data_IF_761793862764
#
_entry.id   IF_761793862764
#
_cell.length_a   1.000
_cell.length_b   1.000
_cell.length_c   1.000
_cell.angle_alpha   90.00
_cell.angle_beta   90.00
_cell.angle_gamma   90.00
#
_symmetry.space_group_name_H-M   'P 1'
#
loop_
_entity.id
_entity.type
_entity.pdbx_description
1 polymer ?
#
# COMPACT_ATOMS: atom_id res chain seq x y z
N UNK A 1 -11.06 19.84 -24.63
CA UNK A 1 -11.08 20.73 -23.40
C UNK A 1 -9.63 19.88 -22.35
N UNK A 2 -8.92 20.51 -22.52
CA UNK A 2 -7.78 19.82 -21.99
C UNK A 2 -7.66 20.13 -20.08
N UNK A 3 -7.89 21.48 -20.42
CA UNK A 3 -7.74 21.87 -18.64
C UNK A 3 -8.98 21.75 -17.83
N UNK A 4 -9.40 21.03 -17.46
CA UNK A 4 -10.34 20.36 -16.23
C UNK A 4 -9.83 20.55 -14.56
N UNK A 5 -10.85 20.78 -13.99
CA UNK A 5 -10.12 20.88 -12.44
C UNK A 5 -9.23 20.03 -11.80
N UNK A 6 -9.69 18.54 -12.41
CA UNK A 6 -9.45 17.22 -12.12
C UNK A 6 -7.91 17.69 -11.74
N UNK A 7 -7.20 18.31 -13.45
CA UNK A 7 -5.98 18.26 -14.44
C UNK A 7 -4.88 18.76 -13.87
N UNK A 8 -5.85 19.88 -12.58
CA UNK A 8 -5.08 20.98 -12.03
C UNK A 8 -4.53 20.37 -10.72
N UNK A 9 -5.81 19.58 -9.89
CA UNK A 9 -5.46 18.87 -8.97
C UNK A 9 -3.99 17.68 -9.15
N UNK A 10 -4.55 17.16 -10.13
CA UNK A 10 -3.56 16.18 -10.26
C UNK A 10 -1.79 16.78 -10.51
N UNK A 11 -1.79 17.58 -11.06
CA UNK A 11 -0.56 18.44 -11.38
C UNK A 11 0.28 19.04 -9.76
N UNK A 12 -0.98 19.61 -9.09
CA UNK A 12 -0.71 19.58 -7.61
C UNK A 12 -0.22 18.50 -6.75
N UNK A 13 -1.37 17.23 -6.94
CA UNK A 13 -0.69 16.21 -6.17
C UNK A 13 0.65 16.05 -6.82
N UNK A 14 1.27 15.72 -8.11
CA UNK A 14 2.28 15.91 -8.52
C UNK A 14 3.84 16.42 -7.77
N UNK A 15 3.48 17.36 -8.11
CA UNK A 15 4.58 18.88 -7.38
C UNK A 15 4.71 18.43 -5.49
N UNK A 16 3.40 18.20 -5.06
CA UNK A 16 3.58 18.13 -3.90
C UNK A 16 4.23 16.54 -2.97
N UNK A 17 4.35 15.86 -4.61
CA UNK A 17 5.13 14.43 -4.03
C UNK A 17 6.56 14.92 -4.38
N UNK A 18 6.70 15.30 -5.14
CA UNK A 18 8.11 15.39 -5.47
C UNK A 18 8.68 16.00 -4.35
N UNK A 19 7.96 17.61 -3.88
CA UNK A 19 8.16 18.33 -2.43
C UNK A 19 8.19 17.69 -1.25
N UNK A 20 7.61 16.24 -1.19
CA UNK A 20 7.20 15.22 0.06
C UNK A 20 8.51 14.54 -0.24
N UNK A 21 9.23 14.25 -1.08
CA UNK A 21 10.47 13.34 -0.85
C UNK A 21 11.19 13.91 -0.85
N UNK A 22 11.75 15.35 -1.38
CA UNK A 22 12.79 16.16 -1.13
C UNK A 22 12.67 16.58 0.21
N UNK A 23 11.56 16.61 1.17
CA UNK A 23 11.53 17.01 2.58
C UNK A 23 11.82 15.58 3.73
N UNK A 24 12.13 14.50 2.93
CA UNK A 24 11.74 12.86 3.54
C UNK A 24 13.39 13.50 3.22
N UNK A 25 13.62 13.22 2.06
CA UNK A 25 15.60 13.33 2.12
C UNK A 25 16.02 14.71 3.20
N UNK A 26 15.74 15.83 3.33
CA UNK A 26 15.97 16.54 4.16
C UNK A 26 16.23 15.57 5.20
N UNK A 27 15.07 15.21 5.37
CA UNK A 27 15.05 15.00 7.11
C UNK A 27 15.76 13.78 7.39
N UNK A 28 16.42 12.93 6.28
CA UNK A 28 17.19 11.76 6.08
C UNK A 28 18.57 12.44 7.09
N UNK A 29 18.90 13.55 6.06
CA UNK A 29 20.46 13.86 5.97
C UNK A 29 20.44 15.01 7.67
N UNK A 30 19.44 15.77 7.90
CA UNK A 30 18.91 16.69 8.90
C UNK A 30 19.49 15.95 10.36
N UNK A 31 18.70 14.35 10.05
CA UNK A 31 18.73 13.58 11.40
C UNK A 31 20.01 13.12 11.38
N UNK A 32 20.72 12.82 10.61
CA UNK A 32 22.09 11.85 10.42
C UNK A 32 23.36 13.43 11.14
N UNK A 33 22.75 14.13 10.54
CA UNK A 33 24.02 15.64 11.16
C UNK A 33 23.66 15.49 12.64
N UNK A 34 22.68 15.74 12.97
CA UNK A 34 22.46 15.53 14.56
C UNK A 34 22.85 14.63 15.67
N UNK A 35 23.00 13.10 14.84
CA UNK A 35 23.64 11.91 15.55
C UNK A 35 24.96 12.03 15.51
N UNK A 36 25.62 12.77 14.24
CA UNK A 36 27.18 12.51 14.37
C UNK A 36 27.24 13.94 15.39
N UNK A 37 26.68 14.98 15.25
CA UNK A 37 27.12 16.08 16.69
C UNK A 37 27.15 15.26 17.66
N UNK A 38 26.14 14.72 18.26
CA UNK A 38 25.72 13.94 19.24
C UNK A 38 27.44 13.06 19.57
N UNK A 39 27.47 12.13 18.71
CA UNK A 39 29.14 11.54 18.94
C UNK A 39 29.79 12.37 18.75
N UNK A 40 30.01 13.19 18.37
CA UNK A 40 31.45 14.14 18.33
C UNK A 40 31.59 14.85 19.60
N UNK A 41 30.40 15.34 20.65
CA UNK A 41 30.58 15.68 21.45
C UNK A 41 30.51 17.16 21.06
N UNK A 42 29.91 17.56 20.43
CA UNK A 42 29.92 18.81 20.14
C UNK A 42 27.98 19.85 20.60
N UNK A 43 28.45 20.58 21.82
CA UNK A 43 27.39 20.80 22.24
C UNK A 43 26.66 22.20 20.90
N UNK A 44 27.46 23.23 20.22
CA UNK A 44 27.48 24.17 19.56
C UNK A 44 26.58 23.39 18.37
N UNK A 45 27.49 22.34 17.75
CA UNK A 45 26.94 21.57 16.29
C UNK A 45 25.33 20.99 16.93
N UNK A 46 24.88 20.29 17.68
CA UNK A 46 23.66 19.68 18.13
C UNK A 46 22.72 21.05 18.53
N UNK A 47 23.37 22.15 19.01
CA UNK A 47 22.22 23.04 19.28
C UNK A 47 21.58 23.44 18.09
N UNK A 48 22.70 23.67 16.88
CA UNK A 48 22.45 24.38 15.57
C UNK A 48 21.77 23.18 15.05
N UNK A 49 21.76 22.15 14.79
CA UNK A 49 21.08 21.57 14.04
C UNK A 49 19.89 20.99 14.55
N UNK A 50 19.47 20.94 16.00
CA UNK A 50 18.13 20.95 16.35
C UNK A 50 17.58 21.82 16.19
N UNK A 51 17.74 23.16 16.45
CA UNK A 51 17.38 24.41 16.07
C UNK A 51 16.48 24.37 14.51
N UNK A 52 17.69 24.04 13.74
CA UNK A 52 17.09 24.23 12.41
C UNK A 52 15.79 23.25 12.22
N UNK A 53 16.03 22.02 12.82
CA UNK A 53 15.40 21.07 12.51
C UNK A 53 13.71 21.21 13.06
N UNK A 54 13.55 21.98 14.30
CA UNK A 54 12.33 22.39 14.64
C UNK A 54 11.75 23.64 13.97
N UNK A 55 12.94 24.55 13.47
CA UNK A 55 12.07 25.20 12.68
C UNK A 55 11.65 25.29 11.38
N UNK A 56 11.89 23.85 10.84
CA UNK A 56 11.77 23.17 9.55
C UNK A 56 10.49 22.29 9.45
N UNK A 57 10.18 21.85 10.90
CA UNK A 57 8.98 20.92 10.87
C UNK A 57 7.76 21.46 10.52
N UNK A 58 7.02 23.04 11.32
CA UNK A 58 6.06 23.47 10.33
C UNK A 58 6.00 23.34 9.01
N UNK A 59 6.87 23.43 8.19
CA UNK A 59 7.10 23.82 6.75
C UNK A 59 6.49 22.23 5.95
N UNK A 60 7.51 21.63 6.46
CA UNK A 60 7.11 20.00 6.44
C UNK A 60 5.84 19.08 6.90
N UNK A 61 5.21 19.53 8.19
CA UNK A 61 3.86 18.77 7.84
C UNK A 61 3.38 20.07 7.03
N UNK A 62 3.21 20.97 6.79
CA UNK A 62 2.21 21.61 6.03
C UNK A 62 2.04 21.17 4.51
N UNK A 63 3.32 20.91 3.94
CA UNK A 63 3.47 19.85 2.31
C UNK A 63 2.71 18.55 2.71
N UNK A 64 2.88 17.85 4.00
CA UNK A 64 2.04 16.74 4.16
C UNK A 64 0.66 16.92 4.01
N UNK A 65 0.78 17.74 4.92
CA UNK A 65 -1.35 17.89 4.95
C UNK A 65 -1.66 18.63 3.23
N UNK A 66 -1.03 19.47 2.59
CA UNK A 66 -1.39 19.87 1.31
C UNK A 66 -1.38 19.05 0.24
N UNK A 67 -0.62 17.87 0.78
CA UNK A 67 -0.96 17.03 -0.45
C UNK A 67 -1.87 16.07 0.07
N UNK A 68 -2.46 15.68 1.38
CA UNK A 68 -3.56 15.18 1.87
C UNK A 68 -4.87 15.87 1.09
N UNK A 69 -4.73 17.00 1.65
CA UNK A 69 -5.85 18.04 0.71
C UNK A 69 -5.94 17.92 -0.76
N UNK A 70 -4.95 17.99 -1.49
CA UNK A 70 -5.28 17.37 -2.97
C UNK A 70 -5.54 16.24 -3.26
N UNK A 71 -5.00 15.22 -2.20
CA UNK A 71 -6.04 13.64 -2.94
C UNK A 71 -7.54 13.96 -2.15
N UNK A 72 -7.89 14.41 -1.14
CA UNK A 72 -9.01 14.12 -0.82
C UNK A 72 -10.20 14.98 -1.85
N UNK A 73 -9.62 16.53 -1.95
CA UNK A 73 -10.42 17.19 -3.40
C UNK A 73 -10.54 16.56 -4.89
N UNK A 74 -9.26 15.80 -5.21
CA UNK A 74 -9.67 14.56 -5.96
C UNK A 74 -10.38 13.84 -5.86
N UNK A 75 -10.89 13.04 -4.79
CA UNK A 75 -11.56 12.00 -4.39
C UNK A 75 -13.13 12.27 -4.65
N UNK A 76 -13.14 13.67 -3.93
CA UNK A 76 -14.55 14.21 -4.41
C UNK A 76 -14.82 14.93 -5.80
N UNK A 77 -13.99 15.83 -6.39
CA UNK A 77 -14.09 15.66 -7.74
C UNK A 77 -14.96 14.37 -8.31
N UNK A 78 -14.03 13.24 -8.36
CA UNK A 78 -13.90 12.24 -9.25
C UNK A 78 -15.49 11.62 -8.81
N UNK A 79 -15.87 11.73 -7.49
CA UNK A 79 -16.79 11.19 -6.57
C UNK A 79 -18.16 12.16 -7.46
N UNK A 80 -18.42 13.09 -7.52
CA UNK A 80 -19.01 14.51 -8.17
C UNK A 80 -19.40 14.07 -9.97
N UNK A 81 -18.58 13.68 -10.12
CA UNK A 81 -18.68 13.65 -11.33
C UNK A 81 -18.94 12.32 -12.42
N UNK A 82 -18.55 11.09 -11.36
CA UNK A 82 -19.12 9.65 -11.43
C UNK A 82 -20.86 9.43 -11.20
N UNK A 83 -20.76 10.13 -10.29
CA UNK A 83 -22.10 10.21 -9.72
C UNK A 83 -23.39 11.08 -10.40
N UNK A 84 -22.52 12.01 -11.09
CA UNK A 84 -23.52 12.62 -11.87
C UNK A 84 -23.34 11.69 -13.50
N UNK A 85 -22.73 11.62 -14.07
CA UNK A 85 -22.93 10.78 -15.05
C UNK A 85 -23.52 9.29 -14.75
N UNK A 86 -23.67 8.41 -14.37
CA UNK A 86 -23.78 7.35 -13.55
C UNK A 86 -25.86 7.33 -13.15
N UNK A 87 -26.06 8.89 -12.93
CA UNK A 87 -27.62 9.38 -12.84
C UNK A 87 -28.02 9.65 -13.59
N UNK A 88 -27.12 10.50 -14.42
CA UNK A 88 -27.69 10.61 -16.26
C UNK A 88 -28.02 9.87 -16.52
N UNK A 89 -27.22 8.79 -17.16
CA UNK A 89 -27.49 7.47 -17.58
C UNK A 89 -28.15 6.55 -16.86
N UNK A 90 -28.91 6.51 -15.66
CA UNK A 90 -30.01 5.52 -15.04
C UNK A 90 -30.78 6.26 -15.24
N UNK A 91 -30.98 7.41 -15.11
CA UNK A 91 -32.57 8.37 -15.70
C UNK A 91 -32.72 8.35 -17.07
N UNK A 92 -31.96 7.84 -18.00
CA UNK A 92 -32.00 8.00 -19.40
C UNK A 92 -33.03 6.60 -19.48
N UNK A 93 -34.36 7.72 -20.19
CA UNK A 93 -35.25 6.47 -20.78
C UNK A 93 -35.98 5.43 -19.21
N UNK A 94 -36.67 4.22 -19.63
CA UNK A 94 -37.02 3.38 -18.23
C UNK A 94 -35.54 2.54 -18.02
N UNK A 95 -34.78 3.02 -18.22
CA UNK A 95 -33.36 2.09 -17.39
C UNK A 95 -33.68 1.46 -16.19
N UNK A 96 -33.89 2.95 -15.18
CA UNK A 96 -34.39 2.64 -13.57
C UNK A 96 -35.58 1.46 -13.61
N UNK A 97 -36.47 0.95 -14.56
CA UNK A 97 -37.05 0.43 -14.20
C UNK A 97 -37.06 -0.60 -14.70
N UNK A 98 -36.55 -0.90 -15.68
CA UNK A 98 -35.79 -2.32 -16.11
C UNK A 98 -34.40 -2.94 -15.36
N UNK A 99 -33.84 -2.08 -14.82
CA UNK A 99 -32.48 -2.33 -13.48
C UNK A 99 -33.00 -3.03 -12.18
N UNK A 100 -34.19 -2.24 -12.13
CA UNK A 100 -35.38 -2.59 -10.55
C UNK A 100 -35.99 -3.62 -10.75
N UNK A 101 -36.85 -4.07 -11.78
CA UNK A 101 -37.58 -5.21 -12.33
C UNK A 101 -37.51 -6.32 -13.72
N UNK A 102 -36.71 -5.83 -14.61
CA UNK A 102 -36.57 -6.80 -15.39
C UNK A 102 -35.22 -7.72 -15.66
N UNK A 103 -34.33 -6.78 -14.87
CA UNK A 103 -32.65 -7.60 -15.07
C UNK A 103 -32.12 -7.52 -13.49
N UNK A 104 -31.94 -8.46 -13.53
CA UNK A 104 -31.98 -9.11 -12.07
C UNK A 104 -29.96 -9.61 -11.87
N UNK A 105 -29.14 -9.43 -13.29
CA UNK A 105 -27.84 -8.85 -13.47
C UNK A 105 -27.47 -8.23 -12.44
N UNK A 106 -28.26 -7.03 -11.85
CA UNK A 106 -27.34 -6.23 -11.36
C UNK A 106 -28.33 -5.83 -10.05
N UNK A 107 -27.16 -6.37 -9.01
CA UNK A 107 -27.88 -6.76 -7.49
C UNK A 107 -28.37 -5.39 -7.13
N UNK A 108 -28.82 -4.67 -6.31
CA UNK A 108 -29.44 -3.64 -5.54
C UNK A 108 -28.98 -2.53 -6.40
N UNK A 109 -29.08 -2.01 -7.16
CA UNK A 109 -28.47 -0.67 -8.29
C UNK A 109 -28.73 0.81 -7.02
N UNK A 110 -29.09 0.62 -5.72
CA UNK A 110 -29.41 2.00 -4.66
C UNK A 110 -28.01 1.77 -4.31
N UNK A 111 -27.69 0.05 -3.74
CA UNK A 111 -26.17 0.52 -2.61
C UNK A 111 -24.91 0.60 -3.97
N UNK A 112 -25.18 0.27 -5.54
CA UNK A 112 -24.48 0.42 -6.26
C UNK A 112 -24.00 2.12 -6.27
N UNK A 113 -25.04 2.63 -7.12
CA UNK A 113 -25.02 4.27 -7.22
C UNK A 113 -24.71 5.23 -5.67
N UNK A 114 -25.07 4.99 -4.74
CA UNK A 114 -24.45 5.12 -3.56
C UNK A 114 -23.20 4.93 -2.49
N UNK A 115 -23.13 3.92 -2.25
CA UNK A 115 -22.49 2.98 -1.28
C UNK A 115 -20.46 2.68 -2.43
N UNK A 116 -20.87 1.99 -3.39
CA UNK A 116 -20.21 1.24 -3.95
C UNK A 116 -19.40 2.75 -4.89
N UNK A 117 -20.03 3.64 -5.83
CA UNK A 117 -19.36 4.59 -6.72
C UNK A 117 -18.64 5.57 -5.38
N UNK A 118 -18.82 5.52 -4.43
CA UNK A 118 -17.92 6.40 -3.43
C UNK A 118 -16.67 5.57 -3.49
N UNK A 119 -16.87 4.04 -2.83
CA UNK A 119 -15.78 3.64 -2.56
C UNK A 119 -14.53 3.31 -3.82
N UNK A 120 -15.55 2.90 -4.81
CA UNK A 120 -14.32 3.05 -6.02
C UNK A 120 -13.56 4.22 -6.20
N UNK A 121 -13.81 5.58 -5.99
CA UNK A 121 -13.50 6.97 -6.19
C UNK A 121 -12.11 6.80 -5.48
N UNK A 122 -12.72 6.38 -4.15
CA UNK A 122 -11.60 6.46 -2.86
C UNK A 122 -10.72 5.64 -2.80
N UNK A 123 -10.67 4.27 -3.62
CA UNK A 123 -9.76 3.29 -3.46
C UNK A 123 -8.84 3.97 -5.03
N UNK A 124 -9.36 4.23 -6.07
CA UNK A 124 -8.87 4.90 -7.25
C UNK A 124 -7.36 5.99 -6.95
N UNK A 125 -8.24 6.91 -6.28
CA UNK A 125 -7.09 8.13 -5.91
C UNK A 125 -6.61 7.42 -4.49
N UNK A 126 -6.76 6.65 -3.82
CA UNK A 126 -6.27 6.47 -2.87
C UNK A 126 -4.82 4.92 -3.54
N UNK A 127 -4.95 4.46 -4.36
CA UNK A 127 -4.41 3.41 -5.43
C UNK A 127 -3.46 4.00 -6.00
N UNK A 128 -3.83 5.07 -6.60
CA UNK A 128 -2.64 6.42 -7.57
C UNK A 128 -1.55 6.74 -6.11
N UNK A 129 -1.97 7.34 -5.09
CA UNK A 129 -1.06 7.80 -4.56
C UNK A 129 -0.15 6.42 -3.43
N UNK A 130 -0.31 5.63 -2.98
CA UNK A 130 0.07 4.45 -2.60
C UNK A 130 1.17 3.61 -3.56
N UNK A 131 0.74 4.21 -5.17
CA UNK A 131 1.73 3.81 -6.42
C UNK A 131 3.09 4.80 -6.21
N UNK A 132 2.22 6.30 -6.69
CA UNK A 132 3.02 6.96 -7.01
C UNK A 132 4.16 7.59 -5.72
N UNK A 133 3.93 7.89 -5.23
CA UNK A 133 4.70 8.21 -3.79
C UNK A 133 5.92 7.34 -3.81
N UNK A 134 5.77 5.32 -3.28
CA UNK A 134 6.74 4.55 -3.73
C UNK A 134 7.34 4.85 -4.68
N UNK A 135 7.32 5.00 -5.81
CA UNK A 135 7.64 4.96 -6.93
C UNK A 135 8.83 6.14 -7.43
N UNK A 136 8.61 7.09 -7.09
CA UNK A 136 9.35 8.41 -6.67
C UNK A 136 10.35 8.31 -5.73
N UNK A 137 10.38 7.73 -4.77
CA UNK A 137 10.84 7.45 -3.78
C UNK A 137 11.98 6.78 -3.98
N UNK A 138 11.88 5.73 -5.23
CA UNK A 138 12.65 4.67 -5.52
C UNK A 138 13.83 5.68 -6.45
N UNK A 139 13.26 5.71 -7.39
CA UNK A 139 13.97 6.85 -8.30
C UNK A 139 14.96 7.71 -7.80
N UNK A 140 14.51 8.68 -6.73
CA UNK A 140 15.53 9.49 -6.37
C UNK A 140 16.07 8.63 -5.36
N UNK A 141 16.29 7.86 -4.69
CA UNK A 141 17.24 6.95 -3.71
C UNK A 141 18.07 6.70 -4.65
N UNK A 142 17.56 5.80 -5.70
CA UNK A 142 18.75 5.06 -6.81
C UNK A 142 19.53 6.77 -7.47
N UNK A 143 19.00 7.20 -7.82
CA UNK A 143 19.86 8.40 -8.36
C UNK A 143 20.96 8.97 -7.39
N UNK A 144 20.58 8.94 -5.83
CA UNK A 144 21.25 9.55 -4.89
C UNK A 144 22.18 8.37 -4.69
N UNK A 145 21.94 7.08 -4.27
CA UNK A 145 22.91 6.33 -3.78
C UNK A 145 23.80 5.91 -4.86
N UNK A 146 23.62 6.03 -6.19
CA UNK A 146 24.54 5.44 -7.35
C UNK A 146 25.21 6.80 -7.48
N UNK A 147 24.73 8.02 -7.20
CA UNK A 147 26.13 9.46 -6.96
C UNK A 147 26.57 8.85 -5.31
N UNK A 148 26.35 8.46 -4.21
CA UNK A 148 27.15 8.33 -3.32
C UNK A 148 27.75 6.87 -3.11
N UNK A 149 27.31 5.74 -3.96
CA UNK A 149 28.07 4.38 -3.49
C UNK A 149 28.81 3.92 -5.15
N UNK A 150 28.14 4.61 -6.15
CA UNK A 150 28.64 4.01 -7.08
C UNK A 150 26.87 2.97 -7.74
N UNK A 151 27.06 3.02 -9.08
CA UNK A 151 25.77 1.72 -9.63
C UNK A 151 25.94 0.81 -9.09
N UNK A 152 26.76 -0.11 -8.81
CA UNK A 152 26.90 -1.58 -8.76
C UNK A 152 26.20 -2.07 -7.74
N UNK A 153 26.35 -0.80 -6.11
CA UNK A 153 25.30 -1.08 -5.48
C UNK A 153 23.89 -0.97 -5.04
N UNK A 154 23.36 -0.04 -6.03
CA UNK A 154 21.75 -0.17 -5.72
C UNK A 154 21.33 -0.61 -6.98
N UNK A 155 22.03 -1.39 -7.94
CA UNK A 155 21.91 -2.51 -9.24
C UNK A 155 21.61 -3.83 -8.36
N UNK A 156 22.20 -4.21 -7.20
CA UNK A 156 22.13 -5.34 -6.80
C UNK A 156 20.92 -5.40 -5.67
N UNK A 157 20.82 -4.53 -5.59
CA UNK A 157 19.75 -4.13 -4.30
C UNK A 157 18.46 -4.45 -5.18
N UNK A 158 18.20 -3.53 -6.60
CA UNK A 158 17.63 -3.57 -7.29
C UNK A 158 17.07 -4.80 -8.04
N UNK A 159 18.07 -5.73 -7.95
CA UNK A 159 17.93 -6.92 -8.66
C UNK A 159 17.50 -7.93 -7.90
N UNK A 160 17.71 -7.76 -6.29
CA UNK A 160 17.14 -8.58 -5.28
C UNK A 160 15.85 -8.55 -5.03
N UNK A 161 15.41 -6.86 -5.11
CA UNK A 161 13.85 -6.78 -4.87
C UNK A 161 13.17 -6.88 -6.10
N UNK A 162 13.39 -6.85 -7.13
CA UNK A 162 12.83 -7.41 -8.64
C UNK A 162 12.51 -9.00 -8.61
N UNK A 163 13.59 -9.94 -8.13
CA UNK A 163 13.79 -11.27 -8.00
C UNK A 163 12.74 -11.65 -6.90
N UNK A 164 12.60 -10.96 -5.62
CA UNK A 164 12.09 -11.35 -4.48
C UNK A 164 10.34 -10.80 -4.42
N UNK A 165 10.33 -9.61 -4.96
CA UNK A 165 9.45 -9.43 -5.58
C UNK A 165 8.41 -10.24 -6.69
N UNK A 166 8.97 -10.52 -7.75
CA UNK A 166 8.29 -11.78 -8.43
C UNK A 166 7.87 -12.79 -7.71
N UNK A 167 8.94 -13.50 -7.32
CA UNK A 167 8.83 -14.84 -6.35
C UNK A 167 7.57 -14.55 -5.38
N UNK A 168 7.68 -13.38 -4.21
CA UNK A 168 6.46 -13.73 -3.40
C UNK A 168 4.96 -13.35 -3.88
N UNK A 169 5.25 -13.00 -5.06
CA UNK A 169 3.50 -12.00 -6.13
C UNK A 169 3.10 -13.90 -6.06
N UNK A 170 4.71 -14.63 -7.07
CA UNK A 170 3.89 -16.18 -7.21
C UNK A 170 3.49 -17.14 -6.28
N UNK A 171 4.08 -16.79 -5.03
CA UNK A 171 3.56 -17.55 -3.66
C UNK A 171 2.25 -17.17 -3.30
N UNK A 172 2.15 -15.63 -3.58
CA UNK A 172 0.85 -15.10 -2.98
C UNK A 172 -0.15 -15.44 -3.46
N UNK A 173 -0.01 -15.57 -4.98
CA UNK A 173 -1.04 -16.45 -6.34
C UNK A 173 -2.40 -17.21 -5.65
N UNK A 174 -2.19 -18.36 -4.93
CA UNK A 174 -3.52 -19.30 -4.46
C UNK A 174 -4.20 -17.89 -3.73
N UNK A 175 -4.00 -17.37 -2.73
CA UNK A 175 -4.62 -16.58 -1.35
C UNK A 175 -6.19 -15.96 -2.44
N UNK A 176 -6.18 -15.71 -3.90
CA UNK A 176 -7.14 -15.04 -4.11
C UNK A 176 -8.45 -16.35 -5.03
N UNK A 177 -7.69 -17.06 -4.47
CA UNK A 177 -8.73 -18.24 -4.97
C UNK A 177 -9.19 -19.23 -3.81
N UNK A 178 -8.85 -18.78 -2.18
CA UNK A 178 -9.20 -19.17 -1.19
C UNK A 178 -10.25 -17.98 -1.09
N UNK A 179 -9.87 -16.58 -1.37
CA UNK A 179 -10.74 -16.05 -0.71
C UNK A 179 -12.22 -16.35 -1.68
N UNK A 180 -11.85 -16.54 -3.00
CA UNK A 180 -13.46 -17.02 -3.18
C UNK A 180 -14.23 -17.99 -3.10
N UNK A 181 -13.24 -19.01 -2.99
CA UNK A 181 -13.64 -20.16 -1.75
C UNK A 181 -14.12 -19.87 -0.51
N UNK A 182 -13.52 -18.68 0.17
CA UNK A 182 -14.33 -18.38 1.45
C UNK A 182 -15.75 -17.69 1.11
N UNK A 183 -15.50 -16.85 0.30
CA UNK A 183 -16.94 -16.05 -0.32
C UNK A 183 -17.90 -17.24 -0.79
N UNK A 184 -17.45 -18.24 -1.28
CA UNK A 184 -18.73 -19.50 -1.79
C UNK A 184 -18.97 -19.90 -0.27
N UNK A 185 -18.54 -20.31 0.28
CA UNK A 185 -18.65 -20.92 2.04
C UNK A 185 -19.92 -20.37 2.65
N UNK A 186 -19.01 -19.09 3.09
CA UNK A 186 -19.68 -17.54 3.35
C UNK A 186 -21.25 -17.71 2.81
N UNK A 187 -21.65 -17.74 1.13
CA UNK A 187 -22.69 -17.31 0.82
C UNK A 187 -23.68 -18.74 1.01
N UNK A 188 -23.08 -20.22 0.45
CA UNK A 188 -23.39 -21.28 1.02
C UNK A 188 -24.64 -21.29 2.42
N UNK A 189 -23.43 -20.57 3.92
CA UNK A 189 -23.98 -20.76 5.04
C UNK A 189 -25.09 -19.65 4.97
N UNK A 190 -24.94 -18.49 4.87
CA UNK A 190 -25.90 -17.09 4.39
C UNK A 190 -26.96 -17.47 3.87
N UNK A 191 -27.50 -18.63 2.82
CA UNK A 191 -28.33 -19.16 1.61
C UNK A 191 -28.86 -20.20 2.70
N UNK A 192 -28.25 -21.14 3.42
CA UNK A 192 -29.14 -22.11 4.08
C UNK A 192 -29.75 -21.56 5.41
N UNK A 193 -29.25 -20.21 6.20
CA UNK A 193 -30.02 -19.51 7.40
C UNK A 193 -31.00 -18.77 6.87
N UNK A 194 -31.03 -18.33 5.18
CA UNK A 194 -32.21 -16.90 4.71
C UNK A 194 -33.69 -18.58 4.21
N UNK A 195 -32.85 -19.96 3.96
CA UNK A 195 -33.94 -20.96 3.57
C UNK A 195 -34.65 -21.32 4.51
N UNK A 196 -33.81 -21.14 5.95
CA UNK A 196 -34.70 -21.50 7.25
C UNK A 196 -35.44 -20.24 7.80
N UNK A 197 -35.46 -18.85 7.41
CA UNK A 197 -36.38 -17.97 7.69
C UNK A 197 -37.51 -17.62 6.61
N UNK A 198 -37.47 -18.31 5.28
CA UNK A 198 -38.31 -18.55 4.69
C UNK A 198 -39.24 -19.62 4.73
N UNK A 199 -38.94 -20.99 5.24
CA UNK A 199 -39.60 -22.18 5.53
C UNK A 199 -40.08 -22.30 6.76
N UNK A 200 -39.87 -20.54 7.57
CA UNK A 200 -40.00 -21.66 9.11
C UNK A 200 -41.41 -21.80 9.34
N UNK A 201 -42.47 -21.51 9.12
CA UNK A 201 -43.81 -21.83 9.35
C UNK A 201 -44.17 -23.60 9.06
N UNK A 202 -43.18 -24.01 8.12
CA UNK A 202 -43.34 -25.09 7.20
C UNK A 202 -42.57 -26.29 8.77
N UNK A 203 -41.75 -25.97 8.94
CA UNK A 203 -40.45 -25.95 9.59
C UNK A 203 -40.91 -26.48 11.10
N UNK A 204 -41.85 -25.11 11.72
CA UNK A 204 -42.20 -25.34 12.76
C UNK A 204 -43.59 -26.20 12.89
N UNK A 205 -44.66 -25.99 11.78
CA UNK A 205 -45.49 -27.24 11.79
C UNK A 205 -45.12 -28.68 11.66
N UNK A 206 -43.81 -28.89 11.11
CA UNK A 206 -43.45 -30.39 10.84
C UNK A 206 -42.60 -31.02 11.99
N UNK A 207 -42.37 -29.58 12.87
CA UNK A 207 -41.59 -30.02 14.09
C UNK A 207 -39.42 -30.18 13.63
N UNK A 208 -39.64 -29.88 12.26
CA UNK A 208 -38.26 -30.28 11.91
C UNK A 208 -36.83 -29.81 12.43
N UNK A 209 -36.97 -28.95 13.88
CA UNK A 209 -36.17 -28.24 14.11
C UNK A 209 -34.38 -29.08 13.74
N UNK A 210 -34.84 -30.13 14.14
CA UNK A 210 -33.30 -30.72 14.66
C UNK A 210 -32.81 -31.54 13.18
N UNK A 211 -33.45 -31.43 12.46
CA UNK A 211 -32.39 -31.62 11.32
C UNK A 211 -32.39 -30.64 10.45
N UNK A 212 -32.87 -29.24 10.58
CA UNK A 212 -32.35 -27.75 10.49
C UNK A 212 -31.29 -27.68 11.13
N UNK A 213 -31.10 -27.87 12.39
CA UNK A 213 -29.70 -27.25 12.74
C UNK A 213 -28.59 -28.18 12.80
N UNK A 214 -28.87 -29.68 12.00
CA UNK A 214 -27.89 -30.77 11.45
C UNK A 214 -27.46 -29.84 10.09
N UNK A 215 -27.98 -29.56 9.51
CA UNK A 215 -27.77 -28.48 8.17
C UNK A 215 -27.13 -27.46 8.01
N UNK A 216 -27.57 -26.28 8.80
CA UNK A 216 -26.60 -25.09 9.51
C UNK A 216 -25.15 -25.76 10.17
N UNK A 217 -25.86 -26.39 11.18
CA UNK A 217 -24.18 -27.21 11.84
C UNK A 217 -23.35 -27.52 10.40
N UNK A 218 -23.23 -28.23 9.50
CA UNK A 218 -22.91 -29.15 8.26
C UNK A 218 -22.40 -28.27 7.35
N UNK A 219 -23.08 -26.45 7.32
CA UNK A 219 -22.54 -25.59 5.76
C UNK A 219 -21.70 -24.87 7.27
N UNK A 220 -21.95 -24.35 8.46
CA UNK A 220 -20.81 -23.91 9.05
C UNK A 220 -19.55 -24.48 9.35
N UNK A 221 -19.27 -25.80 9.30
CA UNK A 221 -18.62 -26.81 9.80
C UNK A 221 -17.71 -26.68 8.50
N UNK A 222 -18.15 -26.53 7.02
CA UNK A 222 -17.47 -26.73 6.43
C UNK A 222 -16.74 -25.07 6.45
N UNK A 223 -17.04 -24.17 6.23
CA UNK A 223 -16.60 -22.99 6.43
C UNK A 223 -15.55 -22.54 7.47
N UNK A 224 -15.73 -23.06 8.64
CA UNK A 224 -14.86 -23.42 9.58
C UNK A 224 -13.62 -23.95 9.08
N UNK A 225 -13.42 -25.35 8.53
CA UNK A 225 -12.86 -25.94 7.85
C UNK A 225 -11.57 -25.39 6.71
N UNK A 226 -12.12 -24.61 5.84
CA UNK A 226 -11.58 -24.22 4.96
C UNK A 226 -11.06 -22.58 5.64
N UNK A 227 -11.60 -21.92 6.77
CA UNK A 227 -11.30 -20.92 7.78
C UNK A 227 -10.03 -21.42 8.50
N UNK A 228 -9.85 -22.51 8.79
CA UNK A 228 -8.53 -22.79 9.45
C UNK A 228 -7.68 -23.05 8.28
N UNK A 229 -7.65 -23.62 7.55
CA UNK A 229 -6.35 -23.81 6.39
C UNK A 229 -6.47 -22.42 5.85
N UNK A 230 -6.75 -21.99 5.64
CA UNK A 230 -6.88 -20.49 4.99
C UNK A 230 -5.86 -19.65 6.21
N UNK A 231 -6.22 -20.03 7.08
CA UNK A 231 -5.45 -19.06 8.57
C UNK A 231 -3.86 -19.88 8.83
N UNK A 232 -3.56 -21.39 8.73
CA UNK A 232 -2.35 -22.07 8.29
C UNK A 232 -1.30 -21.62 7.34
N UNK A 233 -2.06 -21.23 6.17
CA UNK A 233 -1.67 -20.70 4.93
C UNK A 233 -1.28 -19.40 5.17
N UNK A 234 -1.80 -18.04 5.64
CA UNK A 234 -1.64 -17.12 5.73
C UNK A 234 -0.60 -16.83 7.03
N UNK A 235 -0.68 -17.76 7.43
CA UNK A 235 0.38 -18.02 8.90
C UNK A 235 1.89 -18.13 7.89
N UNK A 236 1.83 -18.92 7.56
CA UNK A 236 3.08 -20.12 6.74
C UNK A 236 3.50 -18.76 5.47
N UNK A 237 3.06 -17.79 4.76
CA UNK A 237 2.73 -16.80 3.99
C UNK A 237 3.93 -16.10 4.92
N UNK A 238 3.15 -15.24 5.86
CA UNK A 238 3.54 -14.63 6.62
C UNK A 238 4.21 -14.40 7.30
N UNK A 239 5.18 -15.76 7.49
CA UNK A 239 6.22 -15.69 7.84
C UNK A 239 7.35 -15.95 6.73
N UNK A 240 6.91 -15.95 5.24
CA UNK A 240 8.03 -16.16 4.24
C UNK A 240 7.92 -15.13 3.80
N UNK A 241 6.65 -13.64 3.75
CA UNK A 241 7.11 -12.48 3.34
C UNK A 241 8.12 -11.86 4.18
N UNK A 242 7.69 -12.07 5.75
CA UNK A 242 8.63 -11.54 6.83
C UNK A 242 10.37 -12.12 6.47
N UNK A 243 10.50 -13.39 6.08
CA UNK A 243 11.91 -13.70 6.37
C UNK A 243 12.78 -12.60 4.80
N UNK A 244 12.15 -13.09 3.53
CA UNK A 244 12.54 -12.73 2.60
C UNK A 244 12.32 -11.48 2.10
N UNK A 245 11.33 -10.49 2.45
CA UNK A 245 10.96 -8.87 2.30
C UNK A 245 11.67 -8.13 3.57
N UNK A 246 11.67 -8.16 4.77
CA UNK A 246 12.50 -7.52 5.70
C UNK A 246 14.12 -8.47 6.10
N UNK A 247 14.43 -9.93 6.17
CA UNK A 247 15.27 -10.10 7.01
C UNK A 247 16.60 -10.06 6.13
N UNK A 248 16.20 -11.19 4.74
CA UNK A 248 17.18 -10.99 3.97
C UNK A 248 17.51 -9.63 3.09
N UNK A 249 16.52 -9.29 2.77
CA UNK A 249 16.95 -7.56 2.45
C UNK A 249 17.54 -6.81 3.44
N UNK A 250 17.03 -6.76 4.65
CA UNK A 250 18.41 -6.25 5.56
C UNK A 250 20.07 -6.39 5.22
N UNK A 251 19.87 -7.70 4.95
CA UNK A 251 21.54 -9.19 4.98
C UNK A 251 21.92 -8.31 3.36
N UNK A 252 21.35 -8.68 2.41
CA UNK A 252 21.68 -7.33 0.79
C UNK A 252 22.10 -6.02 1.16
N UNK A 253 21.56 -5.06 2.22
CA UNK A 253 21.56 -4.37 2.43
C UNK A 253 22.47 -3.21 3.40
N UNK A 254 23.09 -4.87 4.05
CA UNK A 254 24.46 -4.66 4.79
C UNK A 254 24.97 -4.88 3.83
N UNK A 255 25.44 -5.97 2.80
CA UNK A 255 27.05 -6.11 2.06
C UNK A 255 26.35 -5.29 0.79
N UNK A 256 25.58 -4.39 0.44
CA UNK A 256 25.52 -3.19 -0.45
C UNK A 256 26.48 -2.13 0.09
N UNK A 257 25.98 -1.99 1.47
CA UNK A 257 26.85 -0.68 1.83
C UNK A 257 27.84 -0.98 2.31
N UNK A 258 27.94 -2.00 2.86
CA UNK A 258 29.84 -2.71 3.52
C UNK A 258 30.67 -2.09 1.99
N UNK A 259 30.30 -2.43 1.04
CA UNK A 259 31.50 -3.08 -0.46
C UNK A 259 32.11 -1.70 -0.58
N UNK A 260 31.50 -0.12 -0.18
CA UNK A 260 32.31 0.92 -0.91
C UNK A 260 33.40 1.01 0.32
N UNK A 261 32.86 0.99 1.27
CA UNK A 261 33.54 1.63 2.80
C UNK A 261 34.52 0.57 3.04
N UNK A 262 34.28 -0.83 3.02
CA UNK A 262 35.35 -2.17 3.36
C UNK A 262 36.91 -1.86 1.74
N UNK A 263 36.42 -1.07 0.99
CA UNK A 263 37.03 -0.86 -0.13
C UNK A 263 38.28 0.46 0.01
N UNK A 264 39.43 -0.12 0.59
CA UNK A 264 40.17 1.38 1.14
C UNK A 264 40.66 1.85 -0.49
N UNK A 265 40.35 1.39 -1.59
CA UNK A 265 40.75 2.12 -3.08
C UNK A 265 39.56 3.02 -3.51
N UNK A 266 38.62 3.36 -2.98
CA UNK A 266 37.34 4.15 -3.25
C UNK A 266 38.14 5.77 -3.44
N UNK A 267 38.27 6.13 -4.59
CA UNK A 267 38.76 7.87 -4.99
C UNK A 267 38.23 8.88 -3.45
N UNK A 268 36.62 8.60 -3.64
CA UNK A 268 35.82 9.10 -2.51
C UNK A 268 36.24 9.43 -0.95
N UNK A 269 36.48 7.95 -0.49
CA UNK A 269 36.80 7.80 0.89
C UNK A 269 38.96 7.59 1.26
N UNK A 270 39.38 8.19 0.51
CA UNK A 270 40.63 7.99 0.75
C UNK A 270 41.26 9.12 1.53
N UNK A 271 40.62 10.28 1.40
CA UNK A 271 40.77 11.67 2.39
C UNK A 271 39.58 11.63 3.06
N UNK A 272 38.62 11.33 3.63
CA UNK A 272 37.66 11.32 4.61
C UNK A 272 37.92 11.26 5.75
N UNK A 273 37.46 11.75 6.48
CA UNK A 273 37.46 11.52 8.22
C UNK A 273 36.97 10.31 9.11
N UNK A 274 36.59 9.72 10.07
CA UNK A 274 36.24 8.65 10.40
C UNK A 274 34.82 9.24 10.92
N UNK A 275 34.87 10.74 11.31
CA UNK A 275 33.23 11.18 10.96
C UNK A 275 32.59 11.30 9.71
N UNK A 276 33.13 11.20 8.91
CA UNK A 276 32.70 11.65 7.77
C UNK A 276 32.30 10.42 6.72
N UNK A 277 32.86 9.20 6.87
CA UNK A 277 32.76 7.78 7.14
C UNK A 277 31.95 7.29 7.72
N UNK A 278 31.41 7.43 8.96
CA UNK A 278 30.24 7.03 9.95
C UNK A 278 29.24 7.86 8.99
N UNK A 279 28.89 9.34 8.66
CA UNK A 279 27.90 10.05 8.72
C UNK A 279 27.42 9.27 7.22
N UNK A 280 28.38 9.15 6.42
CA UNK A 280 28.04 8.77 4.98
C UNK A 280 27.24 6.88 4.68
N UNK A 281 27.73 6.45 5.90
CA UNK A 281 27.46 5.40 5.88
C UNK A 281 26.03 5.07 6.63
N UNK A 282 26.14 5.80 7.56
CA UNK A 282 24.65 6.47 8.17
C UNK A 282 22.85 6.21 7.22
N UNK A 283 23.67 8.05 6.41
CA UNK A 283 22.87 8.40 5.43
C UNK A 283 22.56 7.34 4.01
N UNK A 284 23.24 6.80 3.62
CA UNK A 284 23.42 5.68 2.99
C UNK A 284 22.54 4.38 3.26
N UNK A 285 23.11 3.91 4.17
CA UNK A 285 21.62 2.75 4.83
C UNK A 285 20.45 2.99 5.10
N UNK A 286 20.27 4.56 5.61
CA UNK A 286 18.97 5.33 5.79
C UNK A 286 18.07 5.08 4.51
N UNK A 287 18.61 5.70 3.28
CA UNK A 287 18.43 5.02 1.94
C UNK A 287 17.59 4.34 1.67
N UNK A 288 18.87 3.28 2.08
CA UNK A 288 18.35 2.04 0.97
C UNK A 288 17.56 1.37 2.06
N UNK A 289 17.43 1.22 3.21
CA UNK A 289 16.14 1.00 4.33
C UNK A 289 15.20 1.57 3.65
N UNK A 290 14.73 3.06 3.47
CA UNK A 290 13.59 3.44 2.57
C UNK A 290 12.85 3.46 1.35
N UNK A 291 14.20 2.77 0.68
CA UNK A 291 13.80 2.42 -0.45
C UNK A 291 13.38 0.69 -0.55
N UNK A 292 13.64 -0.20 0.35
CA UNK A 292 13.13 -1.12 0.32
C UNK A 292 11.74 -1.56 0.99
N UNK A 293 11.40 -0.68 1.94
CA UNK A 293 10.43 -0.09 2.27
C UNK A 293 9.08 0.41 1.13
N UNK A 294 9.67 1.34 0.43
CA UNK A 294 9.05 1.61 -0.63
C UNK A 294 8.76 0.49 -1.39
N UNK A 295 9.92 -0.43 -2.40
CA UNK A 295 9.22 -1.28 -3.10
C UNK A 295 8.39 -2.30 -2.18
N UNK A 296 8.60 -2.35 -1.01
CA UNK A 296 8.03 -3.71 -0.38
C UNK A 296 6.10 -2.88 -0.54
N UNK A 297 6.05 -1.82 -0.43
CA UNK A 297 4.49 -1.04 -0.50
C UNK A 297 4.00 -1.31 -2.21
N UNK A 298 4.90 -1.22 -3.00
CA UNK A 298 4.21 -1.22 -4.35
C UNK A 298 4.18 -2.58 -5.02
N UNK A 299 4.85 -3.74 -4.79
CA UNK A 299 4.61 -5.45 -4.19
C UNK A 299 3.36 -5.34 -3.47
N UNK A 300 2.91 -5.01 -2.94
CA UNK A 300 1.58 -4.89 -1.90
C UNK A 300 0.25 -4.10 -2.61
N UNK A 301 0.77 -2.83 -3.02
CA UNK A 301 -0.50 -2.10 -3.76
C UNK A 301 -0.73 -3.07 -5.08
N UNK A 302 -0.43 -3.86 -5.89
CA UNK A 302 -0.33 -4.51 -6.81
C UNK A 302 -1.58 -5.79 -6.42
N UNK A 303 -1.35 -5.79 -5.23
CA UNK A 303 -2.33 -7.27 -4.90
C UNK A 303 -3.89 -5.98 -4.27
N UNK A 304 -3.47 -4.91 -3.65
CA UNK A 304 -4.75 -4.50 -3.49
C UNK A 304 -5.57 -4.40 -4.76
N UNK A 305 -5.10 -4.07 -6.14
CA UNK A 305 -5.43 -3.36 -7.01
C UNK A 305 -6.41 -5.05 -7.13
N UNK A 306 -5.27 -6.17 -7.36
CA UNK A 306 -6.41 -7.74 -7.89
C UNK A 306 -7.27 -7.81 -7.16
N UNK A 307 -7.72 -7.15 -5.77
CA UNK A 307 -8.75 -7.31 -4.86
C UNK A 307 -9.71 -6.82 -5.39
N UNK A 308 -9.34 -4.96 -5.80
CA UNK A 308 -10.43 -4.38 -6.84
C UNK A 308 -11.26 -4.74 -7.72
N UNK A 309 -10.63 -5.37 -8.82
CA UNK A 309 -10.63 -6.23 -10.35
C UNK A 309 -11.66 -7.55 -10.11
N UNK A 310 -11.73 -8.11 -9.02
CA UNK A 310 -12.95 -9.18 -8.15
C UNK A 310 -13.64 -9.05 -8.02
#
# INVERSE_FOLDING_TARGET
RTFCKETGYLILIAIMLVLRTYCDIWMIHNGTVIESAIIGRSRKDFKRYLFNFIAAMPAISLVNNFLKYGLNELKLCFRVRLTKYLYEQYLQSYTFYKMGNLDNRIGNPDQLLTQDVEKFCNSVVDLYSNLSKPFLDIVLYIFKLTSAIGAQGPASMMAYLLFSGFFLTRLRRPIGKMTVAEQKYEGEYRYVNSRLITNSEEIAFYNGNQREKQTIHKAFHKLVEHLHNFILFRFTMGFVDTIIAKYLATVVGYLVVSRPFLNLSHPRHQSSTHAELLEDYYQSGRMLLRMSQALGRIVLAGREMTRLAG
#
